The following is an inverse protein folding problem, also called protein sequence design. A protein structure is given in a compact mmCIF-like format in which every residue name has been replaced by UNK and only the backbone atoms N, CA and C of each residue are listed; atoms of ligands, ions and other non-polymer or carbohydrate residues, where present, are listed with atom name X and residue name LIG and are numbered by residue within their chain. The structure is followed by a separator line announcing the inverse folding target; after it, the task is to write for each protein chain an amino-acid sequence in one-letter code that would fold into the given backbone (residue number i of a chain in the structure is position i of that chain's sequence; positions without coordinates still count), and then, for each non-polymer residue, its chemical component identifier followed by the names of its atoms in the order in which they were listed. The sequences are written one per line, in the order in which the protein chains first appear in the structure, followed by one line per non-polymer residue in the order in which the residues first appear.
data_IF_865841594820
#
_entry.id   IF_865841594820
#
_cell.length_a   1.000
_cell.length_b   1.000
_cell.length_c   1.000
_cell.angle_alpha   90.00
_cell.angle_beta   90.00
_cell.angle_gamma   90.00
#
_symmetry.space_group_name_H-M   'P 1'
#
loop_
_entity.id
_entity.type
_entity.pdbx_description
1 polymer ?
#
# COMPACT_ATOMS: atom_id res chain seq x y z
N UNK A 1 -16.79 -7.40 -6.23
CA UNK A 1 -16.21 -7.03 -7.45
C UNK A 1 -15.02 -7.10 -7.19
N UNK A 2 -14.01 -7.65 -8.00
CA UNK A 2 -12.77 -7.82 -7.98
C UNK A 2 -12.15 -7.11 -9.28
N UNK A 3 -10.81 -6.29 -9.04
CA UNK A 3 -9.65 -5.36 -9.57
C UNK A 3 -8.39 -5.96 -9.31
N UNK A 4 -7.53 -5.87 -10.52
CA UNK A 4 -6.56 -6.84 -10.39
C UNK A 4 -5.53 -5.67 -10.77
N UNK A 5 -4.33 -5.46 -10.85
CA UNK A 5 -3.38 -4.93 -11.13
C UNK A 5 -1.85 -5.27 -10.50
N UNK A 6 -0.92 -4.59 -11.99
CA UNK A 6 0.63 -4.59 -11.26
C UNK A 6 0.83 -2.86 -11.02
N UNK A 7 1.64 -2.63 -10.10
CA UNK A 7 2.34 -1.25 -9.84
C UNK A 7 3.59 -0.92 -9.95
N UNK A 8 4.15 -0.05 -10.03
CA UNK A 8 5.78 0.50 -10.12
C UNK A 8 5.73 1.11 -8.75
N UNK A 9 6.66 1.40 -8.24
CA UNK A 9 7.04 2.53 -7.42
C UNK A 9 8.16 3.56 -8.35
N UNK A 10 7.07 4.68 -8.28
CA UNK A 10 8.08 5.49 -8.82
C UNK A 10 8.70 6.25 -8.16
N UNK A 11 8.24 6.66 -6.71
CA UNK A 11 9.57 7.12 -6.12
C UNK A 11 9.47 6.44 -4.42
N UNK A 12 10.26 6.74 -3.68
CA UNK A 12 10.60 6.61 -2.44
C UNK A 12 11.30 7.84 -1.83
N UNK A 13 11.30 8.22 -0.87
CA UNK A 13 11.84 9.25 -0.16
C UNK A 13 11.55 9.22 1.19
N UNK A 14 12.72 9.06 1.87
CA UNK A 14 12.76 8.47 3.25
C UNK A 14 12.26 10.71 3.54
N UNK A 15 11.89 10.56 5.17
CA UNK A 15 11.45 11.79 5.83
C UNK A 15 12.59 11.88 7.15
N UNK A 16 12.89 13.17 7.40
CA UNK A 16 13.15 13.46 9.20
C UNK A 16 12.42 12.93 10.07
N UNK A 17 10.87 12.38 9.53
CA UNK A 17 9.53 11.96 10.71
C UNK A 17 10.00 10.87 11.55
N UNK A 18 10.36 10.87 12.74
CA UNK A 18 10.33 9.71 13.95
C UNK A 18 9.72 9.67 15.04
N UNK A 19 9.36 8.67 15.57
CA UNK A 19 8.59 8.91 16.88
C UNK A 19 9.54 9.40 18.14
N UNK A 20 8.77 10.38 19.00
CA UNK A 20 9.24 10.97 19.90
C UNK A 20 8.27 10.55 21.18
N UNK A 21 8.51 10.07 22.63
CA UNK A 21 10.12 10.37 22.36
C UNK A 21 11.11 9.24 21.57
N UNK A 22 12.90 9.82 21.59
CA UNK A 22 13.55 8.72 20.86
C UNK A 22 13.96 7.33 22.17
N UNK A 23 13.46 6.23 21.25
CA UNK A 23 13.80 4.77 21.73
C UNK A 23 14.26 4.31 20.83
N UNK A 24 15.43 3.64 21.83
CA UNK A 24 16.35 2.71 20.82
C UNK A 24 16.34 1.61 20.52
N UNK A 25 15.71 0.88 19.29
CA UNK A 25 15.67 -0.42 18.82
C UNK A 25 16.52 -1.03 18.00
N UNK A 26 16.82 -2.24 17.89
CA UNK A 26 17.65 -3.05 17.03
C UNK A 26 16.82 -3.16 15.86
N UNK A 27 15.63 -2.36 15.37
CA UNK A 27 15.28 -1.69 14.30
C UNK A 27 14.44 -0.47 14.08
N UNK A 28 14.98 0.71 13.95
CA UNK A 28 14.92 1.75 13.92
C UNK A 28 13.46 2.01 12.75
N UNK A 29 12.19 2.79 13.58
CA UNK A 29 11.15 3.10 13.18
C UNK A 29 11.71 4.44 12.10
N UNK A 30 11.02 4.15 10.81
CA UNK A 30 11.35 5.46 10.00
C UNK A 30 10.41 5.45 9.11
N UNK A 31 9.62 6.89 8.42
CA UNK A 31 8.68 7.32 7.81
C UNK A 31 8.99 7.63 6.38
N UNK A 32 8.54 7.06 5.23
CA UNK A 32 8.61 7.92 3.96
C UNK A 32 7.13 7.87 3.16
N UNK A 33 7.53 8.87 2.61
CA UNK A 33 6.60 9.32 1.02
C UNK A 33 7.31 8.22 0.02
N UNK A 34 6.00 7.77 -0.53
CA UNK A 34 5.98 6.94 -1.88
C UNK A 34 4.78 7.42 -3.18
N UNK A 35 5.20 7.32 -4.43
CA UNK A 35 4.18 7.70 -5.31
C UNK A 35 4.63 5.90 -5.79
N UNK A 36 3.25 5.77 -6.26
CA UNK A 36 3.04 4.31 -6.88
C UNK A 36 2.08 4.74 -8.39
N UNK A 37 2.13 4.07 -9.19
CA UNK A 37 1.79 3.77 -10.89
C UNK A 37 1.02 2.52 -10.67
N UNK A 38 -0.35 2.50 -11.46
CA UNK A 38 -1.08 1.30 -11.57
C UNK A 38 -1.64 0.94 -12.87
N UNK A 39 -1.46 -0.19 -13.34
CA UNK A 39 -1.91 -0.96 -14.22
C UNK A 39 -2.88 -1.90 -14.46
N UNK A 40 -3.50 -2.10 -15.34
CA UNK A 40 -4.46 -3.31 -15.51
C UNK A 40 -6.06 -2.55 -15.15
N UNK A 41 -6.95 -3.38 -14.27
CA UNK A 41 -8.29 -3.34 -14.14
C UNK A 41 -8.31 -2.24 -13.23
N UNK A 42 -7.15 -1.78 -12.42
CA UNK A 42 -6.82 -0.93 -11.60
C UNK A 42 -6.34 -0.34 -12.51
N UNK A 43 -6.35 1.23 -12.48
CA UNK A 43 -5.74 2.28 -14.02
C UNK A 43 -5.16 3.48 -12.86
N UNK A 44 -4.29 3.97 -12.52
CA UNK A 44 -4.04 5.62 -11.74
C UNK A 44 -2.71 5.57 -10.71
N UNK A 45 -2.74 6.37 -9.89
CA UNK A 45 -1.45 6.43 -9.17
C UNK A 45 -1.87 6.39 -7.89
N UNK A 46 -1.13 6.99 -6.94
CA UNK A 46 -1.21 6.73 -5.29
C UNK A 46 -0.05 7.80 -4.54
N UNK A 47 -0.27 8.77 -3.77
CA UNK A 47 0.67 9.15 -2.45
C UNK A 47 0.40 7.88 -1.22
N UNK A 48 1.75 7.64 -1.28
CA UNK A 48 1.78 6.55 0.15
C UNK A 48 2.57 7.46 1.03
N UNK A 49 2.04 7.28 2.58
CA UNK A 49 2.90 7.51 3.68
C UNK A 49 2.90 5.95 4.11
N UNK A 50 4.23 6.06 4.38
CA UNK A 50 5.04 4.22 4.95
C UNK A 50 5.77 4.68 5.91
N UNK A 51 5.41 3.83 6.83
CA UNK A 51 5.91 3.22 8.43
C UNK A 51 6.49 2.15 8.74
N UNK A 52 8.03 2.18 8.86
CA UNK A 52 8.47 0.86 9.18
C UNK A 52 9.42 0.82 9.92
N UNK A 53 9.77 -0.38 10.68
CA UNK A 53 10.81 -0.61 11.46
C UNK A 53 11.47 -1.74 10.50
N UNK A 54 12.41 -1.49 9.52
CA UNK A 54 12.69 -2.36 8.43
C UNK A 54 13.76 -2.48 7.82
N UNK A 55 14.63 -3.48 8.04
CA UNK A 55 15.88 -3.59 7.42
C UNK A 55 15.97 -3.87 5.90
N UNK A 56 16.90 -3.05 4.79
CA UNK A 56 16.57 -3.10 3.54
C UNK A 56 17.56 -4.31 2.75
N UNK A 57 18.80 -4.28 3.95
CA UNK A 57 19.67 -5.00 3.38
C UNK A 57 19.13 -6.66 3.56
N UNK A 58 18.35 -6.81 4.61
CA UNK A 58 18.01 -8.44 4.72
C UNK A 58 16.71 -8.53 4.80
N UNK A 59 16.01 -7.58 4.24
CA UNK A 59 14.88 -7.77 3.89
C UNK A 59 13.89 -8.12 5.23
N UNK A 60 14.02 -7.99 6.31
CA UNK A 60 13.68 -8.21 7.67
C UNK A 60 12.63 -7.30 8.32
N UNK A 61 11.35 -7.21 8.47
CA UNK A 61 10.91 -6.14 9.09
C UNK A 61 9.75 -6.26 9.24
N UNK A 62 8.72 -4.89 9.26
CA UNK A 62 7.70 -4.83 9.73
C UNK A 62 7.55 -3.46 9.22
N UNK A 63 5.74 -3.09 8.05
CA UNK A 63 5.47 -1.83 7.75
C UNK A 63 4.18 -2.01 8.04
N UNK A 64 3.90 -0.07 7.56
CA UNK A 64 2.41 -0.47 7.49
C UNK A 64 2.36 1.21 6.45
N UNK A 65 1.42 1.24 5.51
CA UNK A 65 1.16 1.68 4.74
C UNK A 65 -0.09 2.53 4.50
N UNK A 66 -0.36 3.96 4.53
CA UNK A 66 -2.00 4.13 4.33
C UNK A 66 -1.84 5.05 2.91
N UNK A 67 -2.70 4.78 2.35
CA UNK A 67 -2.17 5.26 0.73
C UNK A 67 -4.13 5.75 -0.05
N UNK A 68 -3.40 7.24 -0.16
CA UNK A 68 -4.47 7.52 -1.48
C UNK A 68 -4.00 7.49 -2.77
N UNK A 69 -5.24 7.25 -3.31
CA UNK A 69 -5.65 6.70 -4.53
C UNK A 69 -6.15 7.48 -5.38
N UNK A 70 -5.83 7.47 -6.52
CA UNK A 70 -6.54 8.41 -7.42
C UNK A 70 -6.70 7.87 -8.80
N UNK A 71 -8.08 7.10 -9.56
CA UNK A 71 -7.83 6.43 -11.16
C UNK A 71 -8.83 5.83 -11.03
N UNK A 72 -9.12 4.39 -11.79
CA UNK A 72 -10.15 3.70 -11.70
C UNK A 72 -10.30 2.70 -11.31
N UNK A 73 -10.81 2.11 -11.07
CA UNK A 73 -11.10 0.43 -11.01
C UNK A 73 -12.20 0.02 -12.20
N UNK A 74 -12.30 -0.72 -13.11
CA UNK A 74 -13.41 -1.08 -13.58
C UNK A 74 -13.38 -0.35 -14.96
N UNK A 75 -12.86 0.75 -15.00
CA UNK A 75 -12.75 1.95 -15.71
C UNK A 75 -14.01 3.04 -14.63
N UNK A 76 -14.45 2.70 -13.71
CA UNK A 76 -15.16 3.67 -12.60
C UNK A 76 -13.83 4.54 -11.59
N UNK A 77 -14.39 5.89 -12.43
CA UNK A 77 -13.14 7.14 -12.38
C UNK A 77 -13.91 7.30 -10.69
N UNK A 78 -12.45 7.82 -9.51
CA UNK A 78 -12.81 8.14 -8.76
C UNK A 78 -11.48 8.20 -7.90
N UNK A 79 -11.09 8.42 -6.68
CA UNK A 79 -10.20 8.42 -5.48
C UNK A 79 -10.74 7.34 -4.13
N UNK A 80 -9.96 6.87 -3.57
CA UNK A 80 -10.15 6.38 -2.20
C UNK A 80 -9.18 5.83 -1.60
N UNK A 81 -8.93 5.80 -0.31
CA UNK A 81 -7.75 5.57 0.73
C UNK A 81 -7.92 4.44 0.68
N UNK A 82 -6.34 3.24 0.95
CA UNK A 82 -6.47 2.51 1.38
C UNK A 82 -5.30 1.98 2.59
N UNK A 83 -5.16 0.93 3.27
CA UNK A 83 -4.39 0.74 4.33
C UNK A 83 -4.03 -0.38 4.29
N UNK A 84 -2.78 -1.36 4.14
CA UNK A 84 -2.03 -2.27 3.54
C UNK A 84 -0.60 -2.26 4.67
N UNK A 85 0.19 -3.89 5.30
CA UNK A 85 0.45 -3.87 6.47
C UNK A 85 1.22 -5.08 5.68
N UNK A 86 2.66 -5.53 6.50
CA UNK A 86 2.95 -7.04 6.18
C UNK A 86 4.50 -6.84 7.28
N UNK A 87 4.40 -8.02 7.27
CA UNK A 87 6.11 -8.76 8.29
C UNK A 87 6.78 -9.82 7.62
N UNK A 88 7.65 -9.59 7.59
CA UNK A 88 9.33 -10.56 6.32
C UNK A 88 10.17 -10.57 7.49
N UNK A 89 10.84 -12.02 7.69
CA UNK A 89 12.44 -12.44 8.03
C UNK A 89 13.21 -12.58 7.27
N UNK A 90 12.85 -11.87 5.98
CA UNK A 90 13.67 -12.00 4.52
C UNK A 90 13.71 -12.90 3.49
N UNK A 91 13.17 -13.95 3.85
CA UNK A 91 12.35 -15.04 2.64
C UNK A 91 10.84 -15.11 2.70
N UNK A 92 10.27 -14.93 3.73
CA UNK A 92 8.59 -14.88 3.88
C UNK A 92 7.92 -13.76 3.59
N UNK A 93 6.43 -14.13 3.96
CA UNK A 93 5.67 -12.39 3.70
C UNK A 93 4.55 -12.89 5.15
N UNK A 94 4.29 -12.39 5.87
CA UNK A 94 3.44 -13.33 7.00
C UNK A 94 2.72 -11.68 7.64
N UNK A 95 1.48 -11.60 8.72
CA UNK A 95 0.91 -10.70 8.79
C UNK A 95 0.62 -9.73 8.23
N UNK A 96 -0.15 -10.39 6.79
CA UNK A 96 -0.35 -9.51 6.01
C UNK A 96 -1.56 -8.83 6.57
N UNK A 97 -1.95 -7.60 6.64
CA UNK A 97 -3.34 -6.75 6.72
C UNK A 97 -3.93 -6.22 5.27
N UNK A 98 -5.01 -5.46 4.67
CA UNK A 98 -5.19 -4.86 3.56
C UNK A 98 -6.68 -4.80 3.84
N UNK A 99 -7.35 -3.07 3.51
CA UNK A 99 -8.55 -2.73 3.81
C UNK A 99 -8.42 -1.42 3.04
N UNK A 100 -9.86 -1.25 2.30
CA UNK A 100 -10.07 0.34 2.06
C UNK A 100 -10.63 0.58 2.78
N UNK A 101 -10.17 1.87 2.98
CA UNK A 101 -10.63 3.00 4.21
C UNK A 101 -12.12 3.84 3.98
N UNK A 102 -13.30 3.27 5.02
CA UNK A 102 -14.15 3.08 4.41
C UNK A 102 -14.71 4.59 4.38
N UNK A 103 -15.38 4.88 3.58
CA UNK A 103 -16.50 6.05 3.46
C UNK A 103 -15.07 7.53 2.60
N UNK A 104 -14.23 6.90 2.17
CA UNK A 104 -12.93 7.62 1.58
C UNK A 104 -13.04 8.10 0.11
N UNK A 105 -14.10 6.96 -0.69
CA UNK A 105 -14.57 7.21 -1.51
C UNK A 105 -14.70 8.27 -2.54
N UNK A 106 -14.40 8.17 -3.57
CA UNK A 106 -14.92 9.42 -4.33
C UNK A 106 -15.57 9.42 -5.58
N UNK A 107 -16.29 10.32 -6.46
CA UNK A 107 -16.52 9.91 -7.62
C UNK A 107 -17.76 9.10 -7.66
N UNK A 108 -16.99 8.19 -8.91
CA UNK A 108 -17.90 6.83 -9.17
C UNK A 108 -17.59 5.79 -8.45
N UNK A 109 -16.74 6.04 -7.44
CA UNK A 109 -15.79 5.35 -6.41
C UNK A 109 -16.66 5.43 -4.98
N UNK A 110 -17.42 6.76 -5.02
CA UNK A 110 -18.00 6.90 -3.69
C UNK A 110 -18.76 5.79 -2.50
N UNK A 111 -18.52 5.62 -1.43
CA UNK A 111 -19.35 5.00 -1.11
C UNK A 111 -18.99 3.16 -0.94
N UNK A 112 -17.73 3.38 -1.63
CA UNK A 112 -16.60 2.08 -2.28
C UNK A 112 -15.91 1.21 -0.75
N UNK A 113 -15.96 0.43 -0.39
CA UNK A 113 -15.91 -0.74 0.98
C UNK A 113 -15.29 -1.65 0.31
N UNK A 114 -14.53 -2.44 1.26
CA UNK A 114 -13.77 -3.68 0.65
C UNK A 114 -11.96 -4.10 1.55
N UNK A 115 -11.47 -4.87 1.08
CA UNK A 115 -10.16 -5.54 1.03
C UNK A 115 -9.51 -5.82 0.20
N UNK A 116 -8.42 -6.32 0.14
CA UNK A 116 -7.43 -6.94 -1.37
C UNK A 116 -6.33 -7.36 -0.53
N UNK A 117 -5.16 -7.68 -1.33
CA UNK A 117 -3.65 -8.09 -1.48
C UNK A 117 -3.23 -7.96 -2.03
N UNK A 118 -1.53 -7.82 -1.64
CA UNK A 118 -0.48 -7.97 -2.32
C UNK A 118 0.49 -9.03 -2.80
N UNK A 119 1.10 -9.17 -3.91
CA UNK A 119 1.80 -10.21 -4.01
C UNK A 119 3.43 -9.44 -4.94
N UNK A 120 4.12 -10.45 -4.76
CA UNK A 120 5.67 -10.13 -5.58
C UNK A 120 5.79 -11.64 -6.14
N UNK A 121 5.65 -11.45 -7.12
CA UNK A 121 5.85 -12.83 -8.16
C UNK A 121 7.54 -13.07 -8.76
N UNK A 122 7.87 -14.01 -8.78
CA UNK A 122 8.83 -14.70 -9.14
C UNK A 122 9.91 -13.81 -9.67
N UNK A 123 9.30 -13.05 -10.54
CA UNK A 123 10.55 -12.50 -11.65
C UNK A 123 10.16 -10.49 -10.93
N UNK A 124 9.88 -10.08 -10.00
CA UNK A 124 9.57 -9.23 -9.04
C UNK A 124 8.55 -8.61 -9.40
N UNK A 125 7.70 -8.83 -10.07
CA UNK A 125 6.65 -7.91 -10.21
C UNK A 125 5.46 -8.04 -9.46
N UNK A 126 5.68 -6.94 -9.09
CA UNK A 126 4.35 -6.24 -8.21
C UNK A 126 3.03 -6.51 -7.97
N UNK A 127 2.43 -7.53 -7.65
CA UNK A 127 0.61 -7.45 -7.97
C UNK A 127 0.15 -6.70 -6.83
N UNK A 128 -1.28 -6.08 -6.38
CA UNK A 128 -2.31 -6.14 -6.09
C UNK A 128 -3.45 -6.30 -6.88
N UNK A 129 -4.42 -6.41 -5.86
CA UNK A 129 -5.80 -6.31 -5.91
C UNK A 129 -6.72 -5.47 -4.88
N UNK A 130 -7.82 -5.61 -5.00
CA UNK A 130 -9.26 -5.11 -4.55
C UNK A 130 -10.30 -5.76 -4.38
N UNK A 131 -11.08 -6.45 -3.54
CA UNK A 131 -12.04 -6.93 -3.13
C UNK A 131 -12.90 -6.22 -2.66
N UNK A 132 -13.76 -5.44 -3.72
CA UNK A 132 -14.62 -4.22 -3.22
C UNK A 132 -16.10 -4.16 -3.56
N UNK A 133 -17.28 -3.53 -2.69
CA UNK A 133 -18.06 -3.08 -3.33
C UNK A 133 -18.54 -1.62 -3.43
N UNK A 134 -19.48 -1.51 -4.24
CA UNK A 134 -19.86 -0.12 -3.92
C UNK A 134 -21.51 0.21 -3.75
N UNK A 135 -21.84 -0.77 -2.99
CA UNK A 135 -23.46 -0.71 -2.47
C UNK A 135 -24.58 -1.51 -4.09
#
# INVERSE_FOLDING_TARGET
MRATATFTVKAFVPTELKPEPDVPTGLPVGVATMEKTYEGEVVGRSATLFTAAFDQATGVGTYVAMESFEGSLHGREGAFNFVHSATTSGSDRTAEFFTIVPSSGTGELAGITGAGGMAVDADGTHRIWFDYDLG
#
